data_IF_216825649156
#
_entry.id   IF_216825649156
#
_cell.length_a   1.000
_cell.length_b   1.000
_cell.length_c   1.000
_cell.angle_alpha   90.00
_cell.angle_beta   90.00
_cell.angle_gamma   90.00
#
_symmetry.space_group_name_H-M   'P 1'
#
loop_
_entity.id
_entity.type
_entity.pdbx_description
1 polymer ?
#
# COMPACT_ATOMS: atom_id res chain seq x y z
N UNK A 1 -28.90 -21.40 48.98
CA UNK A 1 -30.44 -20.80 49.53
C UNK A 1 -29.83 -20.78 51.47
N UNK A 2 -30.03 -19.79 52.06
CA UNK A 2 -29.52 -19.73 53.30
C UNK A 2 -29.77 -20.41 54.56
N UNK A 3 -29.12 -20.59 55.37
CA UNK A 3 -29.21 -20.89 56.62
C UNK A 3 -28.72 -20.60 57.43
N UNK A 4 -29.37 -19.23 58.71
CA UNK A 4 -28.68 -18.59 59.68
C UNK A 4 -28.76 -19.78 61.01
N UNK A 5 -27.83 -19.50 62.08
CA UNK A 5 -28.19 -19.41 63.38
C UNK A 5 -27.57 -18.70 64.59
N UNK A 6 -28.33 -17.49 64.78
CA UNK A 6 -27.77 -17.41 66.29
C UNK A 6 -28.53 -17.86 67.57
N UNK A 7 -27.78 -17.75 68.40
CA UNK A 7 -28.12 -17.92 69.65
C UNK A 7 -28.18 -16.40 70.33
N UNK A 8 -29.23 -16.58 71.50
CA UNK A 8 -29.31 -15.11 72.21
C UNK A 8 -29.23 -16.09 74.15
N UNK A 9 -30.00 -14.94 74.72
CA UNK A 9 -30.48 -15.14 76.01
C UNK A 9 -29.50 -15.75 76.73
N UNK A 10 -29.11 -15.14 77.97
CA UNK A 10 -29.89 -13.76 78.88
C UNK A 10 -30.34 -14.08 79.64
N UNK A 11 -29.85 -13.63 81.11
CA UNK A 11 -30.27 -13.34 82.25
C UNK A 11 -30.19 -11.76 82.44
N UNK A 12 -31.75 -11.44 83.45
CA UNK A 12 -31.48 -9.87 83.87
C UNK A 12 -32.49 -10.39 84.73
N UNK A 13 -31.94 -10.00 86.05
CA UNK A 13 -33.02 -9.78 87.67
C UNK A 13 -32.13 -8.99 88.84
N UNK A 14 -32.66 -7.76 88.99
CA UNK A 14 -32.98 -6.94 90.01
C UNK A 14 -33.50 -8.31 91.63
N UNK A 15 -33.26 -7.44 92.16
CA UNK A 15 -32.67 -6.74 93.48
C UNK A 15 -32.89 -6.58 95.01
N UNK A 16 -32.26 -5.53 95.89
CA UNK A 16 -32.55 -4.96 96.91
C UNK A 16 -31.90 -6.31 98.31
N UNK A 17 -31.51 -5.17 99.26
CA UNK A 17 -30.71 -5.11 100.45
C UNK A 17 -32.58 -6.08 101.49
N UNK A 18 -31.69 -6.38 102.38
CA UNK A 18 -31.45 -5.35 103.74
C UNK A 18 -30.29 -6.02 104.79
N UNK A 19 -30.10 -5.33 105.51
CA UNK A 19 -29.45 -5.44 107.47
C UNK A 19 -29.99 -6.66 108.19
N UNK A 20 -29.55 -7.04 109.25
CA UNK A 20 -28.44 -7.11 110.08
C UNK A 20 -28.38 -7.95 110.89
N UNK A 21 -26.85 -7.59 112.07
CA UNK A 21 -26.74 -8.27 112.77
C UNK A 21 -25.49 -9.64 113.13
N UNK A 22 -24.22 -9.31 114.14
CA UNK A 22 -23.70 -9.73 115.04
C UNK A 22 -22.97 -11.18 114.66
N UNK A 23 -21.77 -11.22 114.24
CA UNK A 23 -20.64 -11.87 115.04
C UNK A 23 -21.36 -13.11 116.29
N UNK A 24 -20.26 -13.65 116.70
CA UNK A 24 -18.54 -13.86 116.61
C UNK A 24 -18.17 -15.19 116.49
N UNK A 25 -17.01 -15.52 116.79
CA UNK A 25 -15.51 -15.19 116.75
C UNK A 25 -14.70 -15.84 116.20
N UNK A 26 -13.44 -15.46 116.39
CA UNK A 26 -12.56 -15.23 117.06
C UNK A 26 -11.16 -14.86 116.71
N UNK A 27 -10.03 -15.66 116.82
CA UNK A 27 -8.73 -15.63 117.19
C UNK A 27 -7.56 -16.24 116.99
N UNK A 28 -6.23 -16.97 116.49
CA UNK A 28 -5.16 -15.77 116.25
C UNK A 28 -4.11 -16.27 115.38
N UNK A 29 -3.19 -15.41 114.67
CA UNK A 29 -2.65 -14.54 115.28
C UNK A 29 -1.32 -13.50 114.22
N UNK A 30 -1.73 -12.46 114.00
CA UNK A 30 -1.05 -11.39 114.56
C UNK A 30 0.25 -11.23 113.73
N UNK A 31 0.58 -10.00 112.54
CA UNK A 31 0.63 -8.44 112.51
C UNK A 31 2.31 -8.87 112.61
N UNK A 32 3.05 -7.16 112.42
CA UNK A 32 2.10 -5.91 111.43
C UNK A 32 3.14 -5.20 110.91
N UNK A 33 2.47 -4.41 109.27
CA UNK A 33 3.16 -3.23 109.20
C UNK A 33 2.00 -3.06 108.18
N UNK A 34 1.18 -1.63 109.09
CA UNK A 34 1.15 -0.25 108.27
C UNK A 34 1.76 0.77 109.04
N UNK A 35 2.18 1.70 108.17
CA UNK A 35 1.03 3.16 108.20
C UNK A 35 1.26 3.53 106.74
N UNK A 36 0.27 4.32 106.77
CA UNK A 36 0.11 5.60 106.53
C UNK A 36 -0.23 6.28 104.73
N UNK A 37 -1.95 6.28 104.16
CA UNK A 37 -2.64 7.05 103.72
C UNK A 37 -1.95 8.68 103.72
N UNK A 38 -1.03 8.64 102.27
CA UNK A 38 -1.71 10.10 102.06
C UNK A 38 -0.92 10.66 100.66
N UNK A 39 -1.42 10.90 100.14
CA UNK A 39 -1.51 11.60 98.50
C UNK A 39 -0.36 11.28 98.19
N UNK A 40 -0.79 10.59 96.51
CA UNK A 40 0.77 10.43 96.12
C UNK A 40 0.26 10.35 94.59
N UNK A 41 -0.90 9.32 94.18
CA UNK A 41 -1.24 8.71 93.20
C UNK A 41 -1.85 9.74 91.99
N UNK A 42 -1.97 11.70 92.21
CA UNK A 42 -2.36 12.07 91.50
C UNK A 42 -0.87 12.69 90.44
N UNK A 43 0.56 12.08 90.81
CA UNK A 43 1.35 12.45 90.27
C UNK A 43 1.51 11.16 88.96
N UNK A 44 1.08 10.33 89.30
CA UNK A 44 1.25 8.89 88.51
C UNK A 44 0.17 8.92 87.62
N UNK A 45 -1.16 9.42 88.05
CA UNK A 45 -2.14 9.52 87.26
C UNK A 45 -1.97 11.08 85.88
N UNK A 46 -1.49 11.91 86.77
CA UNK A 46 -0.78 12.76 86.02
C UNK A 46 0.22 12.65 84.89
N UNK A 47 1.22 11.78 85.30
CA UNK A 47 1.95 10.62 84.34
C UNK A 47 1.69 10.11 83.51
N UNK A 48 0.60 9.15 83.52
CA UNK A 48 0.08 8.69 82.56
C UNK A 48 -0.72 9.61 81.65
N UNK A 49 -1.64 10.78 82.19
CA UNK A 49 -2.37 11.88 81.46
C UNK A 49 -1.10 12.38 80.10
N UNK A 50 0.32 12.38 80.74
CA UNK A 50 1.19 13.40 79.67
C UNK A 50 1.29 12.42 78.92
N UNK A 51 1.75 11.15 79.14
CA UNK A 51 2.06 9.96 78.33
C UNK A 51 1.10 9.66 77.14
N UNK A 52 -0.38 9.52 77.62
CA UNK A 52 -1.42 9.82 76.66
C UNK A 52 -1.29 10.69 75.62
N UNK A 53 -1.37 11.93 76.30
CA UNK A 53 -1.23 13.26 75.48
C UNK A 53 -0.10 13.12 74.40
N UNK A 54 1.05 13.06 74.91
CA UNK A 54 2.25 13.02 74.39
C UNK A 54 2.14 11.89 72.56
N UNK A 55 1.57 10.51 73.44
CA UNK A 55 1.49 9.65 72.21
C UNK A 55 0.11 10.18 71.79
N UNK A 56 -0.87 10.78 71.70
CA UNK A 56 -1.69 11.83 70.75
C UNK A 56 -1.25 12.42 69.76
N UNK A 57 -0.93 13.39 70.33
CA UNK A 57 -0.26 14.43 69.27
C UNK A 57 1.08 14.24 68.60
N UNK A 58 1.91 13.29 68.80
CA UNK A 58 2.84 12.17 68.24
C UNK A 58 1.99 11.62 67.10
N UNK A 59 1.02 11.00 67.49
CA UNK A 59 0.33 10.50 66.33
C UNK A 59 -0.27 11.06 65.76
N UNK A 60 -1.00 12.13 65.65
CA UNK A 60 -1.43 13.19 64.60
C UNK A 60 -0.17 13.99 64.05
N UNK A 61 0.75 13.84 64.47
CA UNK A 61 1.67 14.60 63.55
C UNK A 61 1.96 13.40 62.83
N UNK A 62 2.73 12.15 62.74
CA UNK A 62 2.67 10.64 61.83
C UNK A 62 1.77 10.92 60.75
N UNK A 63 0.53 11.13 61.21
CA UNK A 63 -0.25 11.08 60.37
C UNK A 63 -1.05 12.21 59.22
N UNK A 64 -0.62 13.69 59.96
CA UNK A 64 -0.83 14.64 58.83
C UNK A 64 0.37 14.55 58.09
N UNK A 65 1.61 13.83 58.15
CA UNK A 65 2.83 13.99 57.48
C UNK A 65 2.81 12.85 56.40
N UNK A 66 1.44 11.84 56.59
CA UNK A 66 1.88 10.58 55.99
C UNK A 66 0.67 11.42 54.53
N UNK A 67 -0.18 12.22 55.24
CA UNK A 67 -1.06 12.40 54.58
C UNK A 67 -0.58 13.63 53.49
N UNK A 68 0.49 14.13 53.55
CA UNK A 68 1.14 15.17 52.42
C UNK A 68 2.31 14.29 51.90
N UNK A 69 3.08 13.53 52.33
CA UNK A 69 3.51 12.75 51.34
C UNK A 69 2.56 11.33 50.27
N UNK A 70 1.38 11.25 50.33
CA UNK A 70 0.50 10.36 49.65
C UNK A 70 0.19 11.57 48.41
N UNK A 71 0.12 12.84 49.09
CA UNK A 71 0.05 14.05 47.81
C UNK A 71 0.68 13.86 46.99
N UNK A 72 2.14 14.62 47.88
CA UNK A 72 3.55 14.42 47.07
C UNK A 72 3.35 13.28 45.73
N UNK A 73 3.55 12.19 46.64
CA UNK A 73 3.34 10.99 46.03
C UNK A 73 2.52 10.88 44.77
N UNK A 74 1.26 11.16 44.65
CA UNK A 74 0.35 11.32 43.44
C UNK A 74 0.52 12.47 42.40
N UNK A 75 1.55 13.49 42.71
CA UNK A 75 1.95 14.44 42.23
C UNK A 75 2.82 14.09 41.36
N UNK A 76 3.59 13.31 41.98
CA UNK A 76 5.67 12.67 41.01
C UNK A 76 4.78 11.67 40.10
N UNK A 77 3.83 10.28 40.36
CA UNK A 77 2.85 10.02 39.37
C UNK A 77 2.75 10.40 38.35
N UNK A 78 1.45 11.34 38.67
CA UNK A 78 1.10 12.48 37.44
C UNK A 78 2.39 12.93 36.62
N UNK A 79 3.50 13.31 37.15
CA UNK A 79 4.69 13.98 36.35
C UNK A 79 5.26 12.91 35.38
N UNK A 80 5.45 12.03 36.00
CA UNK A 80 6.14 10.66 36.06
C UNK A 80 5.07 10.50 34.27
N UNK A 81 3.86 10.01 34.47
CA UNK A 81 3.13 9.92 33.45
C UNK A 81 2.69 11.03 32.18
N UNK A 82 3.04 11.86 32.69
CA UNK A 82 3.22 13.31 31.95
C UNK A 82 4.60 13.33 30.95
N UNK A 83 5.69 12.80 31.76
CA UNK A 83 6.79 12.68 30.87
C UNK A 83 7.10 11.55 30.18
N UNK A 84 6.13 10.62 30.52
CA UNK A 84 6.33 9.37 29.04
C UNK A 84 5.23 9.85 28.39
N UNK A 85 4.29 10.33 28.30
CA UNK A 85 3.28 10.62 27.35
C UNK A 85 4.30 11.68 26.17
N UNK A 86 4.87 12.38 26.71
CA UNK A 86 5.57 13.60 26.17
C UNK A 86 6.80 12.79 25.45
N UNK A 87 7.58 12.12 26.11
CA UNK A 87 8.49 11.12 25.52
C UNK A 87 7.75 10.05 24.32
N UNK A 88 6.86 9.36 24.40
CA UNK A 88 5.79 8.52 23.48
C UNK A 88 5.65 9.55 22.48
N UNK A 89 5.29 10.80 22.88
CA UNK A 89 4.47 11.75 20.96
C UNK A 89 5.94 11.89 20.55
N UNK A 90 7.20 12.53 21.31
CA UNK A 90 8.42 13.02 20.51
C UNK A 90 9.21 11.85 19.70
N UNK A 91 8.64 10.25 20.26
CA UNK A 91 9.09 9.26 19.49
C UNK A 91 7.99 9.03 18.39
N UNK A 92 6.91 9.67 18.66
CA UNK A 92 6.10 9.05 17.20
C UNK A 92 6.32 10.22 16.00
N UNK A 93 6.60 10.92 17.09
CA UNK A 93 7.16 13.12 15.72
C UNK A 93 8.27 12.51 15.24
N UNK A 94 9.39 12.08 15.98
CA UNK A 94 10.86 11.07 15.22
C UNK A 94 10.16 10.29 14.10
N UNK A 95 9.47 9.11 14.39
CA UNK A 95 9.22 7.99 13.57
C UNK A 95 8.24 8.65 12.16
N UNK A 96 7.49 9.86 12.62
CA UNK A 96 6.51 10.46 11.54
C UNK A 96 7.74 11.14 10.58
N UNK A 97 8.33 11.76 11.24
CA UNK A 97 9.37 12.35 9.95
C UNK A 97 10.21 11.68 9.59
N UNK A 98 10.72 10.17 10.23
CA UNK A 98 12.01 9.55 9.60
C UNK A 98 11.11 8.73 8.35
N UNK A 99 9.76 8.42 8.34
CA UNK A 99 8.62 7.97 7.54
C UNK A 99 8.75 9.02 6.03
N UNK A 100 8.39 10.29 6.20
CA UNK A 100 8.22 11.38 5.79
C UNK A 100 9.55 12.02 4.84
N UNK A 101 10.45 11.22 5.39
CA UNK A 101 12.02 11.62 4.61
C UNK A 101 12.26 10.56 3.65
N UNK A 102 11.46 9.15 3.72
CA UNK A 102 11.79 8.32 3.09
C UNK A 102 10.85 8.24 2.15
N UNK A 103 9.84 8.99 2.31
CA UNK A 103 8.63 9.59 0.86
C UNK A 103 9.70 10.66 0.16
N UNK A 104 9.37 9.87 -1.61
CA UNK A 104 9.65 10.86 -2.88
C UNK A 104 9.44 12.60 -2.48
N UNK A 105 9.81 13.17 -2.37
CA UNK A 105 9.21 14.70 -2.03
C UNK A 105 8.33 15.30 -3.33
N UNK A 106 7.47 15.76 -3.14
CA UNK A 106 6.14 16.28 -4.51
C UNK A 106 6.95 16.82 -5.72
N UNK A 107 8.03 17.15 -5.74
CA UNK A 107 8.66 17.91 -6.92
C UNK A 107 8.91 16.20 -7.58
N UNK A 108 10.11 15.49 -6.91
CA UNK A 108 10.25 14.40 -7.64
C UNK A 108 9.26 13.48 -8.57
N UNK A 109 7.38 13.08 -7.80
CA UNK A 109 7.14 12.76 -8.34
C UNK A 109 6.18 13.87 -9.63
N UNK A 110 6.32 14.55 -9.41
CA UNK A 110 5.86 15.68 -10.51
C UNK A 110 7.05 15.67 -12.01
N UNK A 111 7.88 15.92 -11.52
CA UNK A 111 9.20 15.89 -12.82
C UNK A 111 8.98 14.21 -13.02
N UNK A 112 8.87 13.17 -12.28
CA UNK A 112 8.41 11.95 -12.99
C UNK A 112 7.03 11.90 -13.94
N UNK A 113 6.42 12.27 -13.45
CA UNK A 113 5.08 12.17 -14.22
C UNK A 113 5.55 13.25 -15.63
N UNK A 114 5.92 14.24 -15.55
CA UNK A 114 6.47 15.35 -16.92
C UNK A 114 7.36 14.39 -17.32
N UNK A 115 8.51 13.86 -17.31
CA UNK A 115 9.05 12.89 -17.54
C UNK A 115 8.30 11.32 -18.58
N UNK A 116 7.20 10.77 -17.67
CA UNK A 116 6.75 9.77 -18.34
C UNK A 116 5.47 10.43 -19.41
N UNK A 117 4.79 11.46 -19.09
CA UNK A 117 4.49 12.30 -20.44
C UNK A 117 5.11 12.90 -21.77
N UNK A 118 6.24 13.27 -21.31
CA UNK A 118 7.02 13.51 -22.40
C UNK A 118 7.64 12.50 -23.26
N UNK A 119 7.44 10.93 -22.48
CA UNK A 119 8.07 9.62 -23.60
C UNK A 119 7.08 9.26 -24.37
N UNK A 120 5.94 9.52 -23.73
CA UNK A 120 4.43 9.57 -24.47
C UNK A 120 4.20 10.41 -25.26
N UNK A 121 4.74 10.98 -25.38
CA UNK A 121 4.34 12.53 -26.36
C UNK A 121 5.74 12.02 -27.66
N UNK A 122 6.64 11.55 -26.72
CA UNK A 122 7.87 11.62 -27.90
C UNK A 122 7.50 10.38 -29.01
N UNK A 123 6.55 8.81 -28.14
CA UNK A 123 6.30 7.35 -28.57
C UNK A 123 5.53 7.90 -29.55
N UNK A 124 4.58 8.98 -29.62
CA UNK A 124 3.49 9.70 -30.34
C UNK A 124 4.48 9.90 -31.87
N UNK A 125 5.04 11.14 -31.48
CA UNK A 125 5.76 11.32 -33.11
C UNK A 125 6.58 10.30 -33.44
N UNK A 126 7.39 9.40 -32.80
CA UNK A 126 7.91 8.58 -33.47
C UNK A 126 7.29 7.47 -34.02
N UNK A 127 5.99 6.92 -33.71
CA UNK A 127 4.80 6.16 -34.04
C UNK A 127 4.93 7.36 -35.72
N UNK A 128 4.23 8.77 -35.81
CA UNK A 128 3.70 9.10 -36.26
C UNK A 128 5.08 9.44 -37.81
N UNK A 129 5.98 9.66 -37.47
CA UNK A 129 7.04 9.67 -38.34
C UNK A 129 7.78 8.33 -39.16
N UNK A 130 7.38 7.14 -38.16
CA UNK A 130 7.81 5.75 -38.90
C UNK A 130 6.42 5.84 -39.55
N UNK A 131 4.99 5.62 -39.74
CA UNK A 131 4.09 5.79 -40.40
C UNK A 131 3.95 6.57 -42.05
N UNK A 132 4.60 7.62 -41.71
CA UNK A 132 5.12 8.54 -42.55
C UNK A 132 6.01 8.04 -43.59
N UNK A 133 7.57 7.67 -43.19
CA UNK A 133 8.66 7.01 -43.36
C UNK A 133 7.88 5.73 -44.54
N UNK A 134 7.21 4.65 -43.27
CA UNK A 134 7.08 3.49 -43.77
C UNK A 134 5.93 3.59 -44.96
N UNK A 135 5.02 4.68 -45.10
CA UNK A 135 4.31 5.10 -45.98
C UNK A 135 4.96 5.23 -47.32
N UNK A 136 5.82 6.30 -47.50
CA UNK A 136 6.55 7.23 -48.57
C UNK A 136 7.53 5.61 -48.79
N UNK A 137 8.20 4.56 -47.85
CA UNK A 137 8.92 3.82 -48.15
C UNK A 137 7.77 2.72 -49.20
N UNK A 138 6.98 2.17 -48.57
CA UNK A 138 6.15 1.55 -49.60
C UNK A 138 5.75 1.39 -50.31
N UNK A 139 5.41 2.82 -51.09
CA UNK A 139 4.96 3.88 -52.36
C UNK A 139 6.64 3.50 -52.82
N UNK A 140 7.76 3.68 -52.68
CA UNK A 140 8.85 3.80 -53.58
C UNK A 140 9.46 2.32 -54.00
N UNK A 141 8.54 1.18 -53.15
CA UNK A 141 9.08 -0.38 -53.10
C UNK A 141 8.23 -0.79 -53.93
N UNK A 142 6.74 -0.12 -54.38
CA UNK A 142 5.76 -0.70 -54.99
C UNK A 142 6.35 0.01 -56.27
N UNK A 143 6.80 1.11 -56.47
CA UNK A 143 7.05 1.67 -57.80
C UNK A 143 8.94 0.91 -58.80
N UNK A 144 9.67 0.48 -57.44
CA UNK A 144 10.57 -0.25 -58.12
C UNK A 144 10.10 -2.04 -58.14
N UNK A 145 9.44 -2.76 -57.54
CA UNK A 145 8.73 -4.00 -58.49
C UNK A 145 7.70 -4.11 -59.57
N UNK A 146 7.12 -2.71 -59.77
CA UNK A 146 6.90 -2.22 -61.21
C UNK A 146 7.79 -2.28 -62.11
N UNK A 147 8.84 -1.29 -62.11
CA UNK A 147 9.83 -1.56 -62.71
C UNK A 147 10.51 -2.55 -63.25
N UNK A 148 10.59 -3.29 -61.89
CA UNK A 148 11.46 -4.69 -61.98
C UNK A 148 10.79 -5.63 -63.16
N UNK A 149 9.67 -5.63 -63.05
CA UNK A 149 8.29 -6.67 -63.91
C UNK A 149 8.68 -6.04 -65.31
N UNK A 150 8.54 -4.64 -65.45
CA UNK A 150 8.50 -4.06 -66.61
C UNK A 150 10.27 -4.52 -67.67
N UNK A 151 11.49 -4.27 -66.69
CA UNK A 151 13.09 -5.36 -66.86
C UNK A 151 12.51 -6.71 -67.43
N UNK A 152 11.58 -7.40 -66.63
CA UNK A 152 11.42 -8.82 -67.05
C UNK A 152 10.75 -9.31 -67.88
N UNK A 153 9.75 -8.13 -68.25
CA UNK A 153 8.83 -8.30 -69.48
C UNK A 153 9.64 -7.78 -71.18
N UNK A 154 10.81 -7.08 -70.89
CA UNK A 154 11.43 -6.59 -72.12
C UNK A 154 12.48 -7.75 -71.98
N UNK A 155 13.09 -8.11 -71.08
CA UNK A 155 13.97 -9.53 -71.06
C UNK A 155 13.25 -10.98 -71.78
N UNK A 156 11.97 -10.82 -71.50
CA UNK A 156 11.38 -11.94 -72.26
C UNK A 156 11.03 -11.78 -73.52
N UNK A 157 10.43 -10.83 -74.06
CA UNK A 157 10.04 -10.32 -75.02
C UNK A 157 11.10 -10.04 -76.42
N UNK A 158 12.41 -9.69 -75.60
CA UNK A 158 13.61 -9.63 -76.44
C UNK A 158 14.03 -11.03 -76.76
N UNK A 159 14.72 -11.79 -75.77
CA UNK A 159 15.57 -12.87 -75.83
C UNK A 159 14.50 -14.13 -75.90
N UNK A 160 13.38 -13.88 -75.69
CA UNK A 160 12.30 -15.39 -75.59
C UNK A 160 11.39 -15.24 -76.77
N UNK A 161 10.96 -14.51 -77.49
CA UNK A 161 9.65 -13.86 -77.88
C UNK A 161 8.43 -14.09 -77.19
N UNK A 162 8.53 -14.39 -75.75
CA UNK A 162 7.62 -14.95 -75.51
C UNK A 162 6.49 -13.86 -75.12
N UNK A 163 5.39 -13.41 -75.60
CA UNK A 163 4.52 -12.55 -76.07
C UNK A 163 3.61 -12.82 -74.58
N UNK A 164 3.30 -14.24 -74.28
CA UNK A 164 2.58 -13.94 -73.36
C UNK A 164 3.10 -14.08 -71.93
N UNK A 165 4.44 -14.37 -71.47
CA UNK A 165 4.71 -13.99 -70.03
C UNK A 165 4.93 -12.38 -69.96
N UNK A 166 5.98 -11.47 -71.80
CA UNK A 166 5.78 -10.18 -71.36
C UNK A 166 4.37 -9.39 -70.90
N UNK A 167 3.05 -10.22 -71.49
CA UNK A 167 1.94 -9.25 -71.30
C UNK A 167 1.62 -9.89 -69.75
N UNK A 168 1.73 -10.67 -69.27
CA UNK A 168 1.28 -10.96 -67.85
C UNK A 168 2.27 -10.02 -67.15
N UNK A 169 3.31 -9.76 -67.38
CA UNK A 169 4.15 -8.94 -66.25
C UNK A 169 3.72 -7.44 -66.49
N UNK A 170 3.36 -6.76 -68.12
CA UNK A 170 3.28 -5.53 -68.16
C UNK A 170 2.20 -5.31 -67.42
N UNK A 171 0.92 -6.34 -67.60
CA UNK A 171 -0.33 -6.28 -66.74
C UNK A 171 -0.26 -6.03 -65.46
N UNK A 172 0.55 -6.85 -64.58
CA UNK A 172 1.41 -6.62 -63.11
C UNK A 172 1.76 -5.28 -62.95
N UNK A 173 2.79 -4.81 -63.83
CA UNK A 173 2.94 -3.57 -63.73
C UNK A 173 2.04 -2.09 -63.73
N UNK A 174 0.92 -2.54 -64.80
CA UNK A 174 -0.02 -1.56 -64.24
C UNK A 174 -0.92 -1.73 -63.25
N UNK A 175 -1.15 -3.02 -62.36
CA UNK A 175 -1.78 -3.00 -61.41
C UNK A 175 -1.29 -2.74 -59.98
N UNK A 176 0.33 -2.30 -60.76
CA UNK A 176 1.01 -1.74 -59.36
C UNK A 176 0.25 -0.56 -59.29
N UNK A 177 0.88 0.58 -60.29
CA UNK A 177 0.38 1.69 -60.44
C UNK A 177 -0.74 2.26 -60.54
N UNK A 178 -1.93 0.85 -60.56
CA UNK A 178 -3.55 1.65 -60.37
C UNK A 178 -3.70 1.51 -58.96
N UNK A 179 -3.16 0.55 -58.11
CA UNK A 179 -3.37 0.17 -56.59
C UNK A 179 -2.73 1.31 -56.04
N UNK A 180 -1.74 2.21 -56.71
CA UNK A 180 -0.87 3.10 -55.84
C UNK A 180 -1.60 4.31 -55.95
N UNK A 181 -2.47 4.75 -57.04
CA UNK A 181 -3.60 6.11 -57.34
C UNK A 181 -2.83 7.12 -57.60
N UNK A 182 -1.97 7.30 -57.71
CA UNK A 182 -0.84 8.71 -57.98
C UNK A 182 -1.35 9.42 -59.21
N UNK A 183 -1.08 10.72 -58.94
CA UNK A 183 -1.61 11.67 -60.43
C UNK A 183 -0.29 11.49 -61.31
N UNK A 184 1.02 11.07 -60.55
CA UNK A 184 1.84 11.14 -61.21
C UNK A 184 2.31 10.31 -62.37
N UNK A 185 1.28 8.70 -62.22
CA UNK A 185 1.21 7.63 -62.43
C UNK A 185 0.36 7.72 -63.94
N UNK A 186 -0.07 8.52 -64.26
CA UNK A 186 -0.91 8.76 -65.45
C UNK A 186 -0.46 8.62 -66.87
N UNK A 187 0.96 9.27 -66.96
CA UNK A 187 1.49 9.10 -68.47
C UNK A 187 1.89 8.08 -68.53
N UNK A 188 2.36 7.30 -67.34
CA UNK A 188 3.20 5.94 -67.34
C UNK A 188 2.03 4.57 -67.53
N UNK A 189 0.92 4.96 -66.45
CA UNK A 189 0.13 3.78 -67.41
C UNK A 189 -0.74 3.98 -68.32
N UNK A 190 -0.53 5.56 -69.36
CA UNK A 190 -1.15 5.44 -70.69
C UNK A 190 -0.11 4.76 -71.65
N UNK A 191 1.02 4.53 -71.18
CA UNK A 191 2.23 3.97 -72.26
C UNK A 191 2.27 2.40 -72.00
N UNK A 192 1.62 2.25 -70.62
CA UNK A 192 1.26 0.64 -70.50
C UNK A 192 0.18 0.05 -70.98
N UNK A 193 -0.91 1.27 -71.10
CA UNK A 193 -2.18 0.44 -71.91
C UNK A 193 -2.11 0.80 -73.70
N UNK A 194 -1.05 1.21 -74.05
CA UNK A 194 -0.43 1.18 -75.19
C UNK A 194 0.31 0.31 -75.88
N UNK A 195 1.32 -0.46 -74.91
CA UNK A 195 1.79 -1.33 -74.87
C UNK A 195 1.24 -2.56 -74.68
N UNK A 196 0.14 -2.92 -73.63
CA UNK A 196 -0.89 -4.19 -73.73
C UNK A 196 -1.26 -3.87 -74.72
N UNK A 197 -2.36 -2.73 -75.80
CA UNK A 197 -3.23 -2.96 -76.88
C UNK A 197 -2.17 -3.43 -78.46
N UNK A 198 -0.84 -3.01 -77.96
CA UNK A 198 0.48 -3.30 -79.03
C UNK A 198 0.56 -4.99 -78.80
N UNK A 199 0.85 -5.78 -77.32
CA UNK A 199 1.00 -6.95 -76.91
C UNK A 199 -0.11 -8.01 -77.33
N UNK A 200 -1.41 -7.02 -77.47
CA UNK A 200 -2.64 -7.55 -78.09
C UNK A 200 -2.86 -7.83 -79.32
N UNK A 201 -2.83 -7.12 -80.06
CA UNK A 201 -2.30 -7.38 -81.53
C UNK A 201 -1.82 -8.30 -82.30
N UNK A 202 -0.73 -8.42 -81.55
CA UNK A 202 0.08 -9.51 -82.44
C UNK A 202 -0.37 -10.66 -82.09
N UNK A 203 -1.07 -11.53 -83.21
CA UNK A 203 -1.81 -12.91 -83.31
C UNK A 203 -0.80 -14.13 -82.98
N UNK A 204 -0.49 -14.62 -82.59
CA UNK A 204 0.45 -15.81 -81.94
C UNK A 204 0.21 -17.14 -82.81
N UNK A 205 1.04 -17.74 -83.19
CA UNK A 205 0.78 -18.93 -84.19
C UNK A 205 0.72 -20.14 -83.09
N UNK A 206 -0.55 -20.70 -83.61
CA UNK A 206 -0.57 -22.34 -82.54
C UNK A 206 0.17 -22.97 -82.79
N UNK A 207 1.35 -23.41 -81.97
CA UNK A 207 2.63 -24.33 -81.99
C UNK A 207 2.28 -25.47 -81.95
N UNK A 208 1.37 -25.72 -81.01
CA UNK A 208 0.76 -27.34 -81.09
C UNK A 208 0.09 -27.99 -81.97
N UNK A 209 -0.99 -27.18 -82.74
CA UNK A 209 -1.70 -27.47 -84.09
C UNK A 209 -0.53 -27.54 -85.12
N UNK A 210 0.27 -26.58 -85.19
CA UNK A 210 1.31 -26.43 -85.94
C UNK A 210 2.23 -27.80 -85.86
N UNK A 211 2.90 -28.54 -84.97
CA UNK A 211 3.60 -29.41 -84.44
C UNK A 211 2.90 -30.82 -84.87
N UNK A 212 1.33 -30.56 -84.36
CA UNK A 212 0.94 -32.17 -85.02
C UNK A 212 0.23 -31.95 -86.32
N UNK A 213 -0.23 -31.11 -86.98
CA UNK A 213 0.36 -31.39 -88.35
C UNK A 213 1.44 -31.77 -89.24
N UNK A 214 2.61 -30.78 -88.64
CA UNK A 214 3.80 -31.61 -89.12
C UNK A 214 4.03 -32.72 -88.51
N UNK A 215 3.26 -33.75 -87.58
CA UNK A 215 3.81 -34.97 -87.25
C UNK A 215 2.63 -36.21 -88.07
N UNK A 216 1.72 -35.42 -88.54
CA UNK A 216 0.79 -36.17 -89.14
C UNK A 216 1.16 -36.32 -90.83
N UNK A 217 2.18 -34.92 -91.44
CA UNK A 217 2.82 -35.19 -92.36
C UNK A 217 4.26 -36.29 -92.39
N UNK A 218 4.50 -36.40 -91.64
CA UNK A 218 6.03 -37.23 -91.15
C UNK A 218 5.31 -38.63 -91.36
N UNK A 219 4.08 -38.77 -91.54
CA UNK A 219 3.66 -40.58 -90.97
C UNK A 219 3.33 -40.78 -92.40
N UNK A 220 3.14 -39.80 -93.44
CA UNK A 220 2.72 -40.11 -95.05
C UNK A 220 4.17 -40.54 -95.79
#
# INVERSE_FOLDING_TARGET
MATCRKAKDGYVSETVLPNDELKAPEAAAQTPVEPAKRSGNGLAILALLLGAAGVAVGGWGVWQVRQLQGAEQGQVQNLQALSEQTRALQQREQQLSAQLAVLPPASELEDRRRLVAQLQGDQQRLSQRLETILGASRKDWRLAEAEHLLRLASLRLSALQDIVSARELVKGADEILREQSDPGSFAAREQLAKSLATLNSVQQPDRTGLFLKLAAQREQ
#
